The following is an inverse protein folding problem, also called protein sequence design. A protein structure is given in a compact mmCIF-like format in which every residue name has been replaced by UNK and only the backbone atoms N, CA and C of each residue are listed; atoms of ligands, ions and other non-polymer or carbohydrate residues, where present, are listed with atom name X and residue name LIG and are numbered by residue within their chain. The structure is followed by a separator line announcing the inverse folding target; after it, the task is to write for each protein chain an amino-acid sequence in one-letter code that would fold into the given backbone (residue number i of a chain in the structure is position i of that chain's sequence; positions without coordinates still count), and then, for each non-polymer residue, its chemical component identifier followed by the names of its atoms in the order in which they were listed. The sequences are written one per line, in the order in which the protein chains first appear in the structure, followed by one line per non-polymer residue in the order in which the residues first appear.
data_IF_602726876605
#
_entry.id   IF_602726876605
#
_cell.length_a   1.000
_cell.length_b   1.000
_cell.length_c   1.000
_cell.angle_alpha   90.00
_cell.angle_beta   90.00
_cell.angle_gamma   90.00
#
_symmetry.space_group_name_H-M   'P 1'
#
loop_
_entity.id
_entity.type
_entity.pdbx_description
1 polymer ?
#
# COMPACT_ATOMS: atom_id res chain seq x y z
N UNK A 1 -17.69 32.52 40.76
CA UNK A 1 -17.37 31.01 41.00
C UNK A 1 -17.54 30.57 39.66
N UNK A 2 -15.81 30.52 39.19
CA UNK A 2 -15.45 30.20 37.93
C UNK A 2 -14.82 28.69 37.58
N UNK A 3 -15.87 28.25 36.73
CA UNK A 3 -15.65 26.74 36.05
C UNK A 3 -15.01 26.60 35.41
N UNK A 4 -13.90 25.53 35.43
CA UNK A 4 -12.49 25.71 34.03
C UNK A 4 -13.40 25.05 33.79
N UNK A 5 -13.32 24.61 31.92
CA UNK A 5 -13.67 23.85 31.65
C UNK A 5 -12.59 23.20 31.13
N UNK A 6 -12.26 22.61 32.51
CA UNK A 6 -11.45 20.98 31.52
C UNK A 6 -11.75 20.10 30.70
N UNK A 7 -11.76 20.02 29.14
CA UNK A 7 -11.79 19.60 28.24
C UNK A 7 -10.66 18.23 28.30
N UNK A 8 -10.57 16.91 28.01
CA UNK A 8 -9.75 16.29 28.18
C UNK A 8 -9.22 16.11 26.61
N UNK A 9 -7.78 16.61 26.38
CA UNK A 9 -7.04 16.58 25.44
C UNK A 9 -6.78 15.39 24.75
N UNK A 10 -7.95 14.62 24.25
CA UNK A 10 -7.86 13.48 23.20
C UNK A 10 -6.54 14.03 21.84
N UNK A 11 -5.72 13.26 22.19
CA UNK A 11 -4.74 13.60 21.23
C UNK A 11 -5.11 12.50 19.90
N UNK A 12 -5.79 13.02 18.80
CA UNK A 12 -6.13 12.48 17.71
C UNK A 12 -4.87 12.20 17.30
N UNK A 13 -4.63 11.17 16.84
CA UNK A 13 -2.86 10.80 16.41
C UNK A 13 -3.20 11.38 14.72
N UNK A 14 -1.95 11.97 14.41
CA UNK A 14 -1.98 12.88 13.37
C UNK A 14 -2.93 11.78 12.05
N UNK A 15 -3.12 12.33 11.35
CA UNK A 15 -4.40 12.25 10.18
C UNK A 15 -2.99 11.71 9.32
N UNK A 16 -1.76 11.97 9.26
CA UNK A 16 -0.62 11.45 8.02
C UNK A 16 -0.05 9.87 8.51
N UNK A 17 0.06 9.15 9.88
CA UNK A 17 1.04 8.82 10.24
C UNK A 17 0.79 7.28 9.28
N UNK A 18 -0.45 6.55 9.10
CA UNK A 18 -0.65 5.16 8.67
C UNK A 18 -0.77 5.52 6.90
N UNK A 19 -1.13 6.43 6.12
CA UNK A 19 -0.53 6.90 4.63
C UNK A 19 0.37 6.89 4.99
N UNK A 20 1.56 7.70 5.72
CA UNK A 20 2.67 7.24 5.58
C UNK A 20 3.34 5.85 5.77
N UNK A 21 2.95 5.23 6.75
CA UNK A 21 3.13 3.59 6.73
C UNK A 21 3.12 3.11 5.64
N UNK A 22 1.35 3.31 4.66
CA UNK A 22 1.42 2.83 3.81
C UNK A 22 2.43 3.11 2.52
N UNK A 23 2.56 4.26 2.50
CA UNK A 23 3.52 4.52 1.78
C UNK A 23 4.78 4.14 1.38
N UNK A 24 5.42 3.75 2.96
CA UNK A 24 6.51 2.89 3.43
C UNK A 24 6.70 1.62 3.08
N UNK A 25 5.42 0.66 3.41
CA UNK A 25 5.32 -0.62 3.53
C UNK A 25 5.56 -0.43 1.73
N UNK A 26 4.64 -0.21 0.68
CA UNK A 26 4.39 -0.11 -0.55
C UNK A 26 6.28 -0.32 -0.95
N UNK A 27 6.45 0.71 -0.40
CA UNK A 27 7.78 1.35 -1.38
C UNK A 27 8.98 0.29 -0.77
N UNK A 28 8.92 0.21 0.46
CA UNK A 28 9.84 -1.22 1.02
C UNK A 28 9.84 -2.29 0.23
N UNK A 29 8.30 -2.90 -0.09
CA UNK A 29 8.08 -3.87 -0.68
C UNK A 29 8.31 -3.71 -2.25
N UNK A 30 8.27 -2.83 -2.59
CA UNK A 30 8.77 -2.65 -4.17
C UNK A 30 10.03 -2.86 -4.56
N UNK A 31 10.93 -2.01 -3.24
CA UNK A 31 12.57 -2.37 -3.36
C UNK A 31 12.63 -3.35 -3.25
N UNK A 32 12.63 -3.98 -3.16
CA UNK A 32 13.01 -5.42 -1.84
C UNK A 32 12.22 -6.71 -3.24
N UNK A 33 11.20 -6.56 -3.81
CA UNK A 33 11.12 -7.12 -5.27
C UNK A 33 11.86 -7.10 -6.57
N UNK A 34 12.05 -5.42 -6.46
CA UNK A 34 13.32 -5.45 -7.68
C UNK A 34 14.60 -5.95 -7.06
N UNK A 35 15.06 -6.66 -5.96
CA UNK A 35 15.89 -7.58 -5.81
C UNK A 35 15.68 -9.22 -6.15
N UNK A 36 14.49 -9.26 -5.78
CA UNK A 36 14.53 -10.71 -6.83
C UNK A 36 14.83 -11.54 -7.94
N UNK A 37 14.58 -10.61 -9.31
CA UNK A 37 15.22 -10.76 -10.18
C UNK A 37 16.77 -11.05 -10.52
N UNK A 38 17.67 -10.25 -9.51
CA UNK A 38 19.21 -10.32 -9.17
C UNK A 38 19.14 -11.73 -8.63
N UNK A 39 19.02 -11.90 -7.42
CA UNK A 39 19.49 -13.63 -7.14
C UNK A 39 18.58 -14.53 -8.04
N UNK A 40 17.49 -14.27 -8.66
CA UNK A 40 17.17 -15.27 -9.22
C UNK A 40 18.28 -15.43 -10.70
N UNK A 41 18.74 -14.24 -11.40
CA UNK A 41 19.73 -14.24 -12.40
C UNK A 41 21.32 -14.72 -11.86
N UNK A 42 21.65 -14.54 -10.84
CA UNK A 42 22.70 -15.25 -10.34
C UNK A 42 22.60 -16.60 -10.47
N UNK A 43 21.26 -17.15 -9.40
CA UNK A 43 20.88 -18.63 -9.66
C UNK A 43 21.29 -19.41 -11.17
N UNK A 44 20.32 -18.53 -12.28
CA UNK A 44 20.61 -18.89 -13.40
C UNK A 44 21.76 -18.73 -14.66
N UNK A 45 22.47 -17.79 -13.67
CA UNK A 45 24.07 -18.09 -13.90
C UNK A 45 24.73 -19.43 -13.72
N UNK A 46 24.27 -20.18 -12.95
CA UNK A 46 25.39 -21.09 -12.35
C UNK A 46 25.80 -21.02 -10.97
N UNK A 47 25.49 -20.07 -10.66
CA UNK A 47 25.53 -19.95 -9.33
C UNK A 47 24.43 -19.92 -7.80
N UNK A 48 24.52 -21.54 -7.39
CA UNK A 48 23.66 -21.83 -6.74
C UNK A 48 23.48 -21.24 -5.45
N UNK A 49 24.34 -20.56 -4.41
CA UNK A 49 24.24 -19.64 -4.09
C UNK A 49 22.51 -18.48 -4.00
N UNK A 50 22.61 -18.21 -5.22
CA UNK A 50 21.60 -17.08 -6.07
C UNK A 50 19.83 -18.04 -5.52
N UNK A 51 19.99 -19.10 -5.39
CA UNK A 51 18.52 -20.05 -5.42
C UNK A 51 18.50 -19.95 -3.59
N UNK A 52 19.08 -19.93 -2.71
CA UNK A 52 18.95 -19.49 -1.68
C UNK A 52 18.61 -18.39 -0.74
N UNK A 53 19.65 -16.97 -1.85
CA UNK A 53 19.21 -15.92 -1.80
C UNK A 53 17.27 -15.76 -1.87
N UNK A 54 17.59 -16.34 -3.15
CA UNK A 54 16.08 -15.83 -4.09
C UNK A 54 15.18 -16.18 -2.84
N UNK A 55 15.44 -17.57 -2.66
CA UNK A 55 14.28 -18.46 -1.65
C UNK A 55 13.92 -17.35 -0.26
N UNK A 56 14.77 -16.80 0.79
CA UNK A 56 14.61 -15.96 1.87
C UNK A 56 13.96 -14.86 1.44
N UNK A 57 14.78 -14.02 0.29
CA UNK A 57 14.13 -12.66 0.03
C UNK A 57 12.45 -13.11 -0.62
N UNK A 58 12.25 -14.57 -1.27
CA UNK A 58 10.64 -14.60 -1.40
C UNK A 58 9.65 -14.35 -0.03
N UNK A 59 10.62 -15.28 1.12
CA UNK A 59 9.87 -14.98 2.68
C UNK A 59 9.92 -13.79 2.74
N UNK A 60 10.76 -12.54 2.58
CA UNK A 60 10.70 -11.04 3.29
C UNK A 60 9.72 -10.34 1.99
N UNK A 61 9.69 -11.06 0.71
CA UNK A 61 8.76 -10.13 -0.24
C UNK A 61 7.39 -10.87 0.27
N UNK A 62 6.96 -12.10 0.66
CA UNK A 62 5.56 -12.17 0.77
C UNK A 62 5.05 -11.73 2.31
N UNK A 63 5.89 -11.93 3.05
CA UNK A 63 5.92 -10.79 4.37
C UNK A 63 5.37 -9.41 4.23
N UNK A 64 6.45 -8.80 3.85
CA UNK A 64 6.11 -7.67 3.40
C UNK A 64 4.60 -6.97 2.14
N UNK A 65 4.58 -8.06 1.14
CA UNK A 65 2.62 -8.04 1.05
C UNK A 65 1.81 -8.02 2.09
N UNK A 66 1.69 -9.49 2.98
CA UNK A 66 1.08 -9.51 4.00
C UNK A 66 0.79 -8.40 4.44
N UNK A 67 1.85 -7.50 5.49
CA UNK A 67 1.77 -6.21 5.84
C UNK A 67 1.56 -4.88 5.49
N UNK A 68 2.04 -5.60 3.99
CA UNK A 68 1.42 -4.26 3.07
C UNK A 68 -0.14 -4.10 3.28
N UNK A 69 -1.34 -5.41 3.30
CA UNK A 69 -2.91 -5.35 2.75
C UNK A 69 -3.02 -5.43 3.94
N UNK A 70 -2.44 -6.05 5.51
CA UNK A 70 -2.70 -4.98 6.73
C UNK A 70 -2.84 -3.46 7.19
N UNK A 71 -1.64 -3.25 6.32
CA UNK A 71 -1.63 -1.62 6.85
C UNK A 71 -2.31 -0.63 5.63
N UNK A 72 -2.97 -1.06 4.68
CA UNK A 72 -3.92 -0.90 3.76
C UNK A 72 -5.32 -0.85 3.84
N UNK A 73 -5.65 -2.12 4.58
CA UNK A 73 -7.59 -2.29 5.33
C UNK A 73 -7.66 -1.15 5.86
N UNK A 74 -6.14 -1.12 7.11
CA UNK A 74 -5.82 0.09 7.93
C UNK A 74 -6.60 1.31 7.43
N UNK A 75 -5.96 2.00 6.67
CA UNK A 75 -5.90 2.97 5.71
C UNK A 75 -7.42 2.77 4.80
N UNK A 76 -7.96 1.75 4.33
CA UNK A 76 -9.23 2.11 3.61
C UNK A 76 -10.30 1.75 5.19
N UNK A 77 -10.28 1.81 5.89
CA UNK A 77 -11.29 1.89 7.44
C UNK A 77 -11.52 3.22 7.41
N UNK A 78 -10.19 3.64 7.51
CA UNK A 78 -9.84 5.03 8.48
C UNK A 78 -10.47 6.18 7.54
N UNK A 79 -10.11 6.11 5.83
CA UNK A 79 -10.41 7.24 5.14
C UNK A 79 -10.69 7.12 3.41
N UNK A 80 -10.85 5.41 3.71
CA UNK A 80 -11.47 5.02 2.52
C UNK A 80 -11.05 4.98 1.18
N UNK A 81 -9.70 4.71 1.57
CA UNK A 81 -8.49 4.41 0.19
C UNK A 81 -8.81 2.80 -0.13
N UNK A 82 -10.13 2.59 -1.40
CA UNK A 82 -10.10 1.35 -1.68
C UNK A 82 -9.54 0.71 -2.44
N UNK A 83 -9.19 1.69 -3.68
CA UNK A 83 -8.39 0.94 -4.85
C UNK A 83 -7.55 0.78 -4.55
N UNK A 84 -6.18 1.48 -3.64
CA UNK A 84 -4.87 0.97 -3.46
C UNK A 84 -5.11 -0.81 -2.57
N UNK A 85 -6.21 -0.57 -1.59
CA UNK A 85 -6.26 -1.74 -0.82
C UNK A 85 -6.67 -3.05 -1.74
N UNK A 86 -7.50 -2.68 -2.73
CA UNK A 86 -7.71 -4.12 -3.70
C UNK A 86 -6.50 -3.92 -4.40
N UNK A 87 -5.37 -3.37 -4.97
CA UNK A 87 -4.63 -3.79 -5.90
C UNK A 87 -3.79 -4.10 -5.19
N UNK A 88 -3.31 -4.02 -3.81
CA UNK A 88 -2.62 -4.77 -2.23
C UNK A 88 -3.05 -5.64 -2.21
N UNK A 89 -4.29 -6.31 -2.44
CA UNK A 89 -4.90 -7.86 -2.16
C UNK A 89 -4.89 -8.63 -3.52
N UNK A 90 -4.43 -7.87 -4.54
CA UNK A 90 -4.47 -8.48 -6.06
C UNK A 90 -3.21 -9.18 -6.18
N UNK A 91 -2.06 -8.29 -5.77
CA UNK A 91 -0.92 -7.96 -5.30
C UNK A 91 -0.23 -9.10 -4.57
N UNK A 92 -0.74 -9.11 -3.63
CA UNK A 92 -0.55 -10.56 -2.43
C UNK A 92 -0.94 -11.63 -2.84
N UNK A 93 -2.37 -12.12 -3.83
CA UNK A 93 -2.54 -13.04 -4.50
C UNK A 93 -1.72 -13.71 -5.59
N UNK A 94 -1.50 -12.40 -6.16
CA UNK A 94 -0.35 -13.24 -7.26
C UNK A 94 0.88 -13.61 -6.87
N UNK A 95 1.34 -12.89 -5.69
CA UNK A 95 2.57 -13.46 -5.28
C UNK A 95 2.30 -14.89 -4.74
N UNK A 96 1.27 -15.10 -3.87
CA UNK A 96 1.21 -16.46 -3.62
C UNK A 96 0.66 -17.69 -4.67
N UNK A 97 0.39 -16.83 -5.73
CA UNK A 97 0.34 -18.10 -6.83
C UNK A 97 2.15 -17.75 -7.23
N UNK A 98 2.64 -17.10 -7.46
CA UNK A 98 4.07 -16.53 -7.86
C UNK A 98 4.79 -17.83 -6.57
N UNK A 99 4.87 -17.86 -5.30
CA UNK A 99 5.20 -18.41 -4.45
C UNK A 99 5.62 -19.95 -4.74
N UNK A 100 4.29 -20.33 -5.16
CA UNK A 100 4.02 -21.35 -5.44
C UNK A 100 4.59 -22.01 -7.06
N UNK A 101 4.38 -21.47 -7.75
CA UNK A 101 5.00 -21.44 -8.92
C UNK A 101 6.47 -21.74 -9.20
N UNK A 102 7.29 -20.98 -8.08
CA UNK A 102 8.68 -20.71 -7.41
C UNK A 102 9.10 -22.31 -7.23
N UNK A 103 8.22 -22.62 -6.10
CA UNK A 103 8.10 -23.91 -5.56
C UNK A 103 8.21 -24.85 -6.09
N UNK A 104 7.39 -25.13 -7.20
CA UNK A 104 7.25 -25.81 -8.02
C UNK A 104 7.89 -25.78 -9.87
N UNK A 105 9.08 -25.09 -9.85
CA UNK A 105 9.91 -24.91 -10.58
C UNK A 105 9.22 -24.34 -11.85
N UNK A 106 7.96 -23.92 -12.06
CA UNK A 106 7.12 -23.69 -13.58
C UNK A 106 7.68 -22.62 -13.63
N UNK A 107 8.99 -22.27 -14.11
CA UNK A 107 9.62 -20.76 -14.90
C UNK A 107 9.12 -20.11 -15.90
N UNK A 108 7.50 -21.00 -16.39
CA UNK A 108 7.08 -20.16 -17.74
C UNK A 108 5.78 -19.33 -16.91
N UNK A 109 5.47 -19.81 -15.71
CA UNK A 109 4.58 -18.93 -15.63
C UNK A 109 5.67 -18.07 -14.17
N UNK A 110 6.23 -18.15 -13.62
CA UNK A 110 6.93 -17.92 -12.47
C UNK A 110 7.96 -16.52 -12.96
N UNK A 111 8.27 -16.41 -14.34
CA UNK A 111 8.86 -15.29 -14.85
C UNK A 111 7.65 -14.12 -15.21
N UNK A 112 7.07 -14.69 -16.12
CA UNK A 112 5.92 -13.63 -16.60
C UNK A 112 5.11 -12.82 -15.28
N UNK A 113 4.38 -13.98 -14.30
CA UNK A 113 4.12 -12.79 -13.15
C UNK A 113 4.50 -12.78 -12.13
N UNK A 114 5.89 -12.72 -12.24
CA UNK A 114 6.88 -12.13 -11.26
C UNK A 114 7.07 -10.30 -12.10
N UNK A 115 7.30 -10.33 -13.02
CA UNK A 115 7.25 -9.10 -13.69
C UNK A 115 6.05 -8.26 -13.83
N UNK A 116 4.80 -8.87 -13.68
CA UNK A 116 3.51 -8.31 -13.59
C UNK A 116 3.26 -7.88 -12.09
N UNK A 117 3.88 -8.31 -11.37
CA UNK A 117 3.91 -8.22 -9.92
C UNK A 117 4.42 -7.06 -9.34
N UNK A 118 5.94 -7.09 -9.91
CA UNK A 118 7.13 -5.78 -10.49
C UNK A 118 6.29 -4.25 -10.60
N UNK A 119 5.91 -4.88 -11.85
CA UNK A 119 5.40 -3.81 -12.27
C UNK A 119 3.99 -2.93 -11.69
N UNK A 120 2.62 -4.00 -10.98
CA UNK A 120 1.83 -3.37 -10.19
C UNK A 120 2.44 -2.81 -9.16
N UNK A 121 3.57 -3.41 -8.31
CA UNK A 121 4.22 -2.59 -7.38
C UNK A 121 4.81 -0.94 -7.46
N UNK A 122 5.49 -1.14 -8.43
CA UNK A 122 6.05 0.12 -9.33
C UNK A 122 4.78 1.28 -9.51
N UNK A 123 3.85 0.79 -10.41
CA UNK A 123 2.57 1.39 -10.35
C UNK A 123 2.07 1.88 -8.99
N UNK A 124 1.52 1.00 -8.42
CA UNK A 124 1.00 1.29 -6.98
C UNK A 124 2.02 2.27 -6.10
N UNK A 125 3.60 2.45 -6.05
CA UNK A 125 4.40 2.83 -5.44
C UNK A 125 4.19 4.62 -6.06
N UNK A 126 4.05 4.74 -7.14
CA UNK A 126 4.11 6.20 -7.86
C UNK A 126 3.04 6.71 -7.83
N UNK A 127 2.01 5.93 -8.01
CA UNK A 127 0.62 6.64 -7.50
C UNK A 127 0.06 7.09 -6.44
N UNK A 128 0.53 6.27 -5.59
CA UNK A 128 0.42 7.03 -3.41
C UNK A 128 1.63 8.12 -4.05
N UNK A 129 2.50 8.55 -4.42
CA UNK A 129 3.56 9.25 -4.38
C UNK A 129 3.00 10.46 -4.70
N UNK A 130 2.34 10.30 -6.31
CA UNK A 130 2.10 11.20 -7.43
C UNK A 130 0.40 12.14 -6.49
N UNK A 131 -0.45 11.27 -6.28
CA UNK A 131 -2.11 11.43 -5.85
C UNK A 131 -1.60 11.96 -4.21
N UNK A 132 -2.52 13.00 -3.66
CA UNK A 132 -2.74 13.77 -2.37
C UNK A 132 -3.41 12.60 -2.19
N UNK A 133 -3.54 12.06 -0.59
CA UNK A 133 -4.73 11.15 -0.18
C UNK A 133 -5.83 12.02 0.28
N UNK A 134 -7.06 11.73 -0.36
CA UNK A 134 -8.42 12.71 -0.05
C UNK A 134 -8.96 12.68 1.29
N UNK A 135 -8.81 14.22 1.59
CA UNK A 135 -8.68 14.24 3.28
C UNK A 135 -10.19 14.86 3.34
N UNK A 136 -11.31 13.93 3.45
CA UNK A 136 -12.92 14.19 3.93
C UNK A 136 -13.01 15.15 4.82
N UNK A 137 -12.57 15.59 5.82
CA UNK A 137 -12.80 16.68 6.10
C UNK A 137 -12.37 18.06 5.41
N UNK A 138 -12.10 18.19 4.47
CA UNK A 138 -11.94 19.72 3.38
C UNK A 138 -13.59 19.26 2.54
N UNK A 139 -13.71 18.03 2.43
CA UNK A 139 -15.18 17.68 1.13
C UNK A 139 -16.50 18.38 2.51
N UNK A 140 -16.19 17.71 3.51
CA UNK A 140 -17.39 18.20 4.44
C UNK A 140 -17.55 19.62 4.48
N UNK A 141 -16.81 20.59 4.79
CA UNK A 141 -16.58 21.80 5.18
C UNK A 141 -16.71 22.82 3.30
N UNK A 142 -16.23 22.03 2.09
CA UNK A 142 -16.85 22.29 1.01
C UNK A 142 -18.36 22.18 0.50
N UNK A 143 -19.13 20.95 1.27
CA UNK A 143 -20.16 20.96 0.87
C UNK A 143 -21.00 21.61 2.61
N UNK A 144 -20.79 21.98 3.56
CA UNK A 144 -21.35 23.04 4.08
C UNK A 144 -21.22 24.27 3.94
N UNK A 145 -20.12 24.86 3.62
CA UNK A 145 -19.77 25.95 2.85
C UNK A 145 -20.82 26.70 1.48
N UNK A 146 -20.97 25.18 0.90
CA UNK A 146 -22.28 25.49 -0.75
C UNK A 146 -23.40 25.59 0.09
N UNK A 147 -23.52 24.82 0.71
CA UNK A 147 -24.81 24.52 1.48
C UNK A 147 -25.17 26.30 2.28
N UNK A 148 -24.35 26.92 2.83
CA UNK A 148 -24.89 27.83 3.38
C UNK A 148 -24.78 29.08 2.48
N UNK A 149 -23.77 29.21 1.33
CA UNK A 149 -24.14 30.31 0.22
C UNK A 149 -25.95 30.26 -0.19
N UNK A 150 -25.99 28.63 -0.69
CA UNK A 150 -27.12 28.53 -1.41
C UNK A 150 -28.45 29.31 -0.40
N UNK A 151 -28.12 29.27 0.97
CA UNK A 151 -29.28 29.52 1.64
C UNK A 151 -29.57 30.94 1.78
N UNK A 152 -28.25 31.98 2.10
CA UNK A 152 -28.32 33.27 1.86
C UNK A 152 -29.09 33.78 0.16
N UNK A 153 -28.72 33.08 -0.82
CA UNK A 153 -29.39 33.32 -2.04
C UNK A 153 -30.67 33.54 -1.88
N UNK A 154 -31.22 32.43 -1.24
CA UNK A 154 -33.10 32.36 -1.21
C UNK A 154 -33.88 33.36 -0.58
N UNK A 155 -32.76 34.07 0.63
CA UNK A 155 -33.59 35.14 2.04
C UNK A 155 -33.25 36.50 0.79
N UNK A 156 -32.95 36.67 -0.16
CA UNK A 156 -32.99 38.04 -1.02
C UNK A 156 -34.09 38.52 -2.05
#
# INVERSE_FOLDING_TARGET
MTTIDERPSTTVPPKGVVGRLFRAAVTLHTVVAFGQPVFAGVYLSGEIGGLDWHARGADVVFSLGVLQVAVAVAAWVRWGLRWPTAVSVLILVAESGQYGAGLAGLLWVHLPLGVMIIASLAVLSAALWVRPLPDRAATADQAQGASKSRRDETHV
#
